data_IF_650660029948
#
_entry.id   IF_650660029948
#
_cell.length_a   1.000
_cell.length_b   1.000
_cell.length_c   1.000
_cell.angle_alpha   90.00
_cell.angle_beta   90.00
_cell.angle_gamma   90.00
#
_symmetry.space_group_name_H-M   'P 1'
#
loop_
_entity.id
_entity.type
_entity.pdbx_description
1 polymer ?
#
# COMPACT_ATOMS: atom_id res chain seq x y z
N UNK A 1 -5.75 -27.83 9.08
CA UNK A 1 -4.61 -26.92 8.13
C UNK A 1 -5.35 -25.76 7.56
N UNK A 2 -4.97 -24.88 7.79
CA UNK A 2 -5.05 -23.89 7.29
C UNK A 2 -4.92 -23.52 5.52
N UNK A 3 -6.24 -23.08 5.24
CA UNK A 3 -6.20 -22.86 3.91
C UNK A 3 -4.98 -21.75 3.41
N UNK A 4 -4.10 -21.82 2.48
CA UNK A 4 -3.33 -21.28 2.16
C UNK A 4 -4.17 -19.53 1.88
N UNK A 5 -3.95 -18.27 2.14
CA UNK A 5 -4.83 -17.57 1.68
C UNK A 5 -4.10 -17.28 0.55
N UNK A 6 -4.95 -16.63 -0.69
CA UNK A 6 -4.84 -16.17 -2.22
C UNK A 6 -4.25 -15.43 -2.21
N UNK A 7 -4.39 -14.20 -1.19
CA UNK A 7 -3.36 -13.00 -1.27
C UNK A 7 -2.39 -13.30 0.01
N UNK A 8 -1.26 -12.58 0.24
CA UNK A 8 -0.53 -12.72 1.51
C UNK A 8 -0.38 -11.02 2.31
N UNK A 9 -0.38 -10.15 1.70
CA UNK A 9 -0.26 -8.63 1.43
C UNK A 9 -0.86 -7.66 1.06
N UNK A 10 -1.35 -6.71 1.21
CA UNK A 10 -1.95 -5.31 1.34
C UNK A 10 -0.82 -4.31 1.11
N UNK A 11 -0.44 -3.68 0.16
CA UNK A 11 -0.06 -2.82 0.12
C UNK A 11 -0.84 -1.56 -0.12
N UNK A 12 -0.90 -0.40 0.05
CA UNK A 12 -1.68 0.98 -0.54
C UNK A 12 -0.33 2.11 -0.25
N UNK A 13 -0.06 2.65 -1.12
CA UNK A 13 0.76 3.61 -1.93
C UNK A 13 -0.08 4.91 -1.97
N UNK A 14 0.47 6.53 -1.25
CA UNK A 14 -0.42 7.52 -2.00
C UNK A 14 0.46 8.76 -1.37
N UNK A 15 -0.11 9.81 -1.65
CA UNK A 15 0.67 10.94 -1.59
C UNK A 15 -0.59 12.14 -1.52
N UNK A 16 0.20 13.13 -1.88
CA UNK A 16 -1.17 14.42 -1.71
C UNK A 16 -2.30 14.04 -2.49
N UNK A 17 -3.40 14.40 -1.94
CA UNK A 17 -5.13 14.28 -2.42
C UNK A 17 -5.27 12.65 -2.02
N UNK A 18 -4.52 11.81 -1.58
CA UNK A 18 -4.81 10.48 -1.19
C UNK A 18 -5.54 10.00 -0.16
N UNK A 19 -5.70 11.15 0.90
CA UNK A 19 -6.53 11.05 2.32
C UNK A 19 -7.45 10.72 2.09
N UNK A 20 -8.54 11.27 1.47
CA UNK A 20 -9.80 10.99 1.53
C UNK A 20 -10.51 9.74 1.03
N UNK A 21 -9.71 9.38 -0.19
CA UNK A 21 -10.04 7.99 -0.24
C UNK A 21 -9.44 6.91 0.55
N UNK A 22 -8.63 7.18 1.17
CA UNK A 22 -7.56 6.44 2.13
C UNK A 22 -8.46 5.96 3.14
N UNK A 23 -9.09 6.93 3.89
CA UNK A 23 -10.00 7.08 4.93
C UNK A 23 -11.23 6.18 4.92
N UNK A 24 -11.87 6.32 3.75
CA UNK A 24 -12.98 5.99 3.03
C UNK A 24 -12.83 4.50 2.88
N UNK A 25 -11.60 4.24 2.49
CA UNK A 25 -10.97 3.09 2.35
C UNK A 25 -11.29 1.76 3.39
N UNK A 26 -10.17 2.64 4.52
CA UNK A 26 -10.33 2.14 5.36
C UNK A 26 -11.51 1.46 6.35
N UNK A 27 -12.44 2.67 6.17
CA UNK A 27 -13.48 2.83 7.43
C UNK A 27 -14.66 1.65 6.59
N UNK A 28 -13.84 1.03 5.30
CA UNK A 28 -15.17 0.36 4.82
C UNK A 28 -15.00 -1.35 4.61
N UNK A 29 -13.28 -1.67 5.41
CA UNK A 29 -12.69 -2.81 5.48
C UNK A 29 -12.97 -3.83 6.32
N UNK A 30 -13.31 -4.61 5.53
CA UNK A 30 -13.64 -5.69 6.61
C UNK A 30 -12.73 -5.81 8.22
N UNK A 31 -13.07 -5.99 9.79
CA UNK A 31 -12.25 -5.79 10.62
C UNK A 31 -12.49 -7.10 11.48
N UNK A 32 -11.36 -7.88 11.37
CA UNK A 32 -9.90 -7.58 11.24
C UNK A 32 -10.17 -7.70 9.67
N UNK A 33 -9.11 -7.18 8.77
CA UNK A 33 -8.88 -8.00 7.22
C UNK A 33 -8.07 -8.62 7.35
N UNK A 34 -8.01 -10.18 6.87
CA UNK A 34 -7.50 -11.22 6.31
C UNK A 34 -6.09 -11.66 6.40
N UNK A 35 -5.48 -10.23 6.21
CA UNK A 35 -3.45 -10.10 5.48
C UNK A 35 -3.60 -8.43 6.21
N UNK A 36 -1.89 -8.79 6.18
CA UNK A 36 -1.86 -7.54 6.95
C UNK A 36 -1.84 -6.39 5.52
N UNK A 37 -2.00 -5.21 6.02
CA UNK A 37 -2.01 -4.14 5.74
C UNK A 37 -1.00 -2.88 5.72
N UNK A 38 -0.29 -2.74 4.86
CA UNK A 38 0.76 -1.72 4.62
C UNK A 38 0.73 -0.45 4.15
N UNK A 39 0.44 0.69 4.60
CA UNK A 39 0.19 2.11 3.92
C UNK A 39 1.88 2.89 3.94
N UNK A 40 1.86 3.32 2.78
CA UNK A 40 2.69 4.42 2.71
C UNK A 40 2.37 5.31 1.88
N UNK A 41 2.74 6.44 2.61
CA UNK A 41 2.16 7.89 2.59
C UNK A 41 3.51 8.94 2.66
N UNK A 42 3.47 9.37 1.73
CA UNK A 42 4.94 10.37 1.43
C UNK A 42 3.97 12.12 2.89
N UNK A 43 5.36 12.01 3.86
CA UNK A 43 4.87 13.18 4.98
C UNK A 43 6.64 13.68 4.63
N UNK A 44 5.38 15.11 5.89
CA UNK A 44 6.71 16.14 5.75
C UNK A 44 7.63 15.17 6.26
N UNK A 45 8.98 15.99 6.41
CA UNK A 45 10.15 15.54 7.08
C UNK A 45 10.21 16.56 8.25
N UNK A 46 10.19 15.59 9.89
CA UNK A 46 10.40 16.47 10.88
C UNK A 46 9.08 17.11 11.03
N UNK A 47 8.06 17.05 10.66
CA UNK A 47 6.95 17.25 11.07
C UNK A 47 5.68 15.99 11.83
N UNK A 48 5.82 16.13 13.23
CA UNK A 48 4.57 15.37 13.86
C UNK A 48 3.48 15.18 13.16
N UNK A 49 3.23 13.92 13.24
CA UNK A 49 1.84 13.71 12.24
C UNK A 49 1.03 12.78 13.18
N UNK A 50 -0.40 12.80 13.97
CA UNK A 50 -1.26 12.30 14.18
C UNK A 50 -1.91 11.72 13.17
N UNK A 51 -0.80 11.21 12.05
CA UNK A 51 -2.16 9.96 10.98
C UNK A 51 -2.40 8.81 11.61
N UNK A 52 -1.55 8.40 12.17
CA UNK A 52 -2.21 7.11 12.90
C UNK A 52 -3.12 7.07 13.56
N UNK A 53 -3.53 7.92 14.49
CA UNK A 53 -4.89 8.36 14.79
C UNK A 53 -5.84 8.81 14.13
N UNK A 54 -5.59 9.55 13.04
CA UNK A 54 -6.64 10.12 12.05
C UNK A 54 -7.14 8.96 11.38
N UNK A 55 -6.16 8.25 10.57
CA UNK A 55 -6.19 6.68 10.17
C UNK A 55 -7.00 5.51 10.53
N UNK A 56 -6.96 5.55 11.96
CA UNK A 56 -7.87 4.24 13.03
C UNK A 56 -9.25 4.67 13.39
N UNK A 57 -9.65 4.65 12.41
CA UNK A 57 -11.27 4.52 11.61
C UNK A 57 -12.00 3.72 12.49
N UNK A 58 -11.42 2.19 12.29
CA UNK A 58 -12.27 1.01 12.69
C UNK A 58 -10.96 0.11 13.62
N UNK A 59 -9.77 0.33 13.51
CA UNK A 59 -9.04 -0.53 14.36
C UNK A 59 -7.45 0.41 14.29
N UNK A 60 -7.05 0.10 15.14
CA UNK A 60 -5.28 0.52 15.78
C UNK A 60 -4.58 0.48 14.39
N UNK A 61 -3.82 1.40 13.90
CA UNK A 61 -2.63 1.43 13.02
C UNK A 61 -1.91 1.82 13.82
N UNK A 62 -0.94 1.53 13.38
CA UNK A 62 0.85 1.18 14.11
C UNK A 62 2.45 1.41 13.00
N UNK A 63 3.07 2.30 13.25
CA UNK A 63 4.36 2.29 12.66
C UNK A 63 4.95 1.12 13.12
N UNK A 64 5.11 0.57 12.30
CA UNK A 64 6.36 -1.23 12.66
C UNK A 64 7.73 -0.52 13.08
N UNK A 65 8.52 -1.24 14.41
CA UNK A 65 9.63 -1.00 14.62
C UNK A 65 10.43 -1.81 13.53
N UNK A 66 11.87 -1.32 13.55
CA UNK A 66 12.88 -2.71 12.42
C UNK A 66 12.67 -3.87 13.24
N UNK A 67 12.72 -4.89 12.39
CA UNK A 67 13.03 -6.22 12.71
C UNK A 67 11.27 -6.77 13.09
N UNK A 68 10.41 -5.72 13.11
CA UNK A 68 8.87 -6.26 13.70
C UNK A 68 8.24 -7.25 12.50
N UNK A 69 7.94 -8.41 13.16
CA UNK A 69 7.02 -9.44 12.14
C UNK A 69 5.79 -8.62 11.87
N UNK A 70 5.44 -8.87 10.67
CA UNK A 70 4.15 -8.78 10.17
C UNK A 70 3.43 -9.41 10.14
N UNK A 71 1.85 -9.37 11.44
CA UNK A 71 1.11 -9.97 11.40
C UNK A 71 0.08 -9.78 10.42
N UNK A 72 -1.09 -11.10 10.47
CA UNK A 72 -2.36 -11.00 9.47
C UNK A 72 -3.34 -10.33 10.19
N UNK A 73 -4.17 -9.52 9.56
CA UNK A 73 -5.28 -8.86 10.53
C UNK A 73 -4.75 -7.43 11.21
N UNK A 74 -3.39 -7.15 10.95
CA UNK A 74 -2.87 -5.34 11.35
C UNK A 74 -2.68 -4.68 10.35
N UNK A 75 -2.69 -3.57 10.85
CA UNK A 75 -2.57 -2.27 9.65
C UNK A 75 -1.48 -1.33 10.18
N UNK A 76 -0.61 -1.32 9.32
CA UNK A 76 0.92 -0.81 9.32
C UNK A 76 1.17 0.75 8.36
N UNK A 77 1.37 1.06 9.05
CA UNK A 77 1.85 2.69 8.44
C UNK A 77 3.47 3.33 8.41
N UNK A 78 3.99 3.16 7.21
CA UNK A 78 5.27 3.32 7.24
C UNK A 78 5.61 4.24 7.96
N UNK A 79 6.67 4.48 8.82
CA UNK A 79 7.31 5.20 9.94
C UNK A 79 8.17 6.35 9.40
N UNK A 80 7.78 7.82 9.42
CA UNK A 80 8.35 8.47 9.03
C UNK A 80 10.11 8.70 9.05
N UNK A 81 10.51 9.18 7.71
CA UNK A 81 11.94 9.52 8.10
C UNK A 81 13.03 7.64 7.37
N UNK A 82 11.85 6.87 7.33
CA UNK A 82 12.31 5.84 6.89
C UNK A 82 11.83 5.02 5.64
N UNK A 83 12.76 4.29 5.05
CA UNK A 83 12.19 3.76 3.99
C UNK A 83 11.54 2.10 4.60
N UNK A 84 10.18 1.98 4.54
CA UNK A 84 9.96 0.73 4.98
C UNK A 84 10.32 -0.78 3.81
N UNK A 85 10.75 -1.50 3.84
CA UNK A 85 11.05 -2.69 3.36
C UNK A 85 10.74 -3.48 3.78
N UNK A 86 10.35 -5.24 3.19
CA UNK A 86 9.68 -5.92 3.30
C UNK A 86 10.64 -7.79 2.94
N UNK A 87 11.33 -7.89 4.56
CA UNK A 87 11.91 -8.93 4.40
C UNK A 87 11.49 -10.40 4.24
N UNK A 88 12.19 -11.54 3.84
CA UNK A 88 11.97 -12.82 2.93
C UNK A 88 11.69 -13.91 4.70
N UNK A 89 11.93 -13.35 5.83
CA UNK A 89 11.06 -13.70 6.96
C UNK A 89 9.47 -13.44 7.27
N UNK A 90 9.49 -12.28 6.33
CA UNK A 90 8.25 -11.61 6.82
C UNK A 90 7.96 -10.42 7.92
N UNK A 91 9.07 -9.98 8.20
CA UNK A 91 9.59 -8.74 9.02
C UNK A 91 9.61 -7.86 7.98
N UNK A 92 9.50 -6.45 8.95
CA UNK A 92 9.82 -4.92 8.20
C UNK A 92 11.54 -4.38 8.50
N UNK A 93 11.79 -4.09 7.49
CA UNK A 93 13.00 -3.41 7.82
C UNK A 93 13.27 -1.68 7.78
N UNK A 94 13.38 -1.07 8.12
CA UNK A 94 13.61 0.21 8.48
C UNK A 94 14.98 0.21 7.76
N UNK A 95 15.29 1.54 6.78
CA UNK A 95 16.65 2.30 6.12
C UNK A 95 16.31 3.47 6.06
N UNK A 96 17.48 3.95 6.25
CA UNK A 96 17.65 5.33 6.88
C UNK A 96 18.42 6.05 5.53
N UNK A 97 18.77 5.23 4.14
CA UNK A 97 18.97 6.00 3.06
C UNK A 97 18.65 6.95 2.78
N UNK A 98 19.31 7.51 1.19
CA UNK A 98 18.70 8.33 1.21
C UNK A 98 17.40 8.32 0.59
N UNK A 99 16.84 9.27 0.34
CA UNK A 99 15.36 9.98 -0.23
C UNK A 99 15.51 9.19 -1.56
N UNK A 100 14.33 8.16 -2.20
CA UNK A 100 14.30 7.79 -3.82
C UNK A 100 12.93 8.56 -4.15
N UNK A 101 12.98 8.93 -5.57
CA UNK A 101 12.12 10.14 -5.58
C UNK A 101 11.44 10.86 -5.11
N UNK A 102 12.35 11.53 -4.81
CA UNK A 102 12.49 13.03 -3.47
C UNK A 102 12.03 12.35 -2.43
N UNK A 103 11.26 10.96 -2.15
CA UNK A 103 10.46 10.92 -0.66
C UNK A 103 11.19 9.47 0.15
N UNK A 104 10.96 9.68 0.92
CA UNK A 104 11.08 8.88 2.41
C UNK A 104 10.47 8.94 3.64
N UNK A 105 9.33 7.93 3.17
CA UNK A 105 9.35 6.54 2.84
C UNK A 105 9.65 6.63 1.36
N UNK A 106 9.78 5.43 0.46
CA UNK A 106 9.20 5.77 -0.90
C UNK A 106 8.19 4.59 -1.24
N UNK A 107 7.95 4.91 -1.76
CA UNK A 107 6.46 3.44 -2.53
C UNK A 107 7.05 2.41 -3.29
N UNK A 108 8.01 3.12 -4.28
CA UNK A 108 8.78 1.98 -5.22
C UNK A 108 9.56 0.68 -4.04
N UNK A 109 10.00 1.39 -3.29
CA UNK A 109 10.72 0.23 -2.41
C UNK A 109 10.38 -0.41 -1.61
N UNK A 110 8.87 -0.24 -0.80
CA UNK A 110 7.96 -0.72 -0.26
C UNK A 110 7.73 -2.06 -1.29
N UNK A 111 6.77 -1.20 -2.39
CA UNK A 111 5.83 -2.48 -3.63
C UNK A 111 7.15 -3.64 -3.68
N UNK A 112 8.26 -2.65 -3.92
CA UNK A 112 9.56 -3.59 -4.77
C UNK A 112 9.65 -4.92 -3.86
N UNK A 113 10.21 -4.55 -2.67
CA UNK A 113 10.54 -5.72 -1.60
C UNK A 113 9.34 -6.88 -1.51
N UNK A 114 7.84 -5.91 -1.14
CA UNK A 114 7.20 -6.93 -1.24
C UNK A 114 6.57 -7.85 -2.42
N UNK A 115 6.69 -7.52 -3.61
CA UNK A 115 6.51 -8.05 -4.73
C UNK A 115 7.63 -9.59 -4.69
N UNK A 116 8.64 -8.84 -4.50
CA UNK A 116 10.12 -9.62 -4.52
C UNK A 116 9.67 -11.03 -3.13
N UNK A 117 9.05 -10.70 -2.31
CA UNK A 117 9.34 -11.93 -1.10
C UNK A 117 7.67 -12.52 -1.11
N UNK A 118 7.01 -11.80 -1.69
CA UNK A 118 5.10 -12.62 -1.56
C UNK A 118 4.40 -12.90 -3.19
N UNK A 119 5.55 -12.56 -4.18
CA UNK A 119 5.02 -12.88 -5.65
C UNK A 119 3.81 -12.76 -6.14
N UNK A 120 2.95 -14.11 -6.75
CA UNK A 120 1.78 -13.35 -6.71
C UNK A 120 0.80 -13.48 -5.77
N UNK A 121 1.34 -13.15 -4.30
CA UNK A 121 0.44 -12.90 -3.31
C UNK A 121 0.45 -11.51 -3.18
N UNK A 122 0.61 -10.78 -4.03
CA UNK A 122 0.57 -9.08 -3.03
C UNK A 122 -0.32 -8.35 -4.21
N UNK A 123 -0.90 -7.75 -3.36
CA UNK A 123 -2.11 -6.91 -4.11
C UNK A 123 -1.46 -5.26 -3.44
N UNK A 124 -1.20 -4.70 -4.42
CA UNK A 124 -0.74 -3.33 -4.82
C UNK A 124 -1.80 -2.51 -5.24
N UNK A 125 -2.19 -1.44 -4.15
CA UNK A 125 -3.00 -0.19 -4.59
C UNK A 125 -2.14 0.90 -4.71
N UNK A 126 -2.24 2.37 -5.69
CA UNK A 126 -1.17 3.07 -5.87
C UNK A 126 -2.72 4.34 -5.92
N UNK A 127 -2.63 5.18 -5.11
CA UNK A 127 -3.68 6.17 -5.08
C UNK A 127 -3.00 7.46 -5.64
N UNK A 128 -3.71 8.73 -5.52
CA UNK A 128 -3.25 10.02 -5.84
C UNK A 128 -2.31 10.82 -5.25
N UNK A 129 -1.52 11.19 -6.37
CA UNK A 129 -0.12 11.85 -5.89
C UNK A 129 0.26 12.74 -6.82
N UNK A 130 1.29 14.01 -6.70
CA UNK A 130 2.03 14.72 -7.71
C UNK A 130 3.65 14.54 -7.91
N UNK A 131 3.81 13.16 -7.76
CA UNK A 131 5.05 12.34 -8.25
C UNK A 131 5.18 11.22 -8.64
N UNK A 132 6.11 10.50 -9.20
CA UNK A 132 5.56 9.17 -9.82
C UNK A 132 6.68 7.99 -8.68
N UNK A 133 6.57 8.36 -7.96
CA UNK A 133 6.76 7.24 -7.44
C UNK A 133 5.71 6.42 -6.50
N UNK A 134 5.87 4.49 -6.54
CA UNK A 134 5.13 3.80 -6.85
C UNK A 134 4.68 2.73 -7.95
N UNK A 135 5.24 3.93 -9.16
CA UNK A 135 4.44 3.60 -10.50
C UNK A 135 5.17 1.77 -10.68
N UNK A 136 7.07 2.30 -10.65
CA UNK A 136 7.86 1.51 -10.63
C UNK A 136 7.36 -0.06 -10.08
N UNK A 137 7.07 0.09 -8.34
CA UNK A 137 7.08 -0.76 -7.61
C UNK A 137 5.50 -1.40 -7.86
N UNK A 138 4.59 -0.69 -8.59
CA UNK A 138 3.11 -1.29 -8.76
C UNK A 138 3.44 -2.36 -9.62
N UNK A 139 4.47 -1.74 -11.12
CA UNK A 139 4.89 -2.77 -12.06
C UNK A 139 5.52 -3.85 -11.74
N UNK A 140 6.40 -3.65 -10.89
CA UNK A 140 7.36 -4.92 -10.24
C UNK A 140 6.63 -6.11 -9.81
N UNK A 141 5.18 -5.27 -9.18
CA UNK A 141 3.88 -6.53 -7.94
C UNK A 141 3.08 -6.98 -9.61
N UNK A 142 3.07 -6.42 -10.42
CA UNK A 142 2.23 -6.93 -11.52
C UNK A 142 3.19 -8.43 -12.56
N UNK A 143 4.38 -7.53 -12.38
CA UNK A 143 5.54 -8.19 -13.15
C UNK A 143 5.64 -9.61 -12.64
N UNK A 144 5.48 -9.47 -11.34
CA UNK A 144 5.43 -10.94 -10.08
C UNK A 144 4.64 -11.82 -10.32
N UNK A 145 3.48 -11.23 -10.77
CA UNK A 145 2.16 -12.38 -10.86
C UNK A 145 0.62 -11.56 -9.76
N UNK A 146 1.64 -10.42 -8.97
CA UNK A 146 0.39 -9.90 -8.35
C UNK A 146 -0.74 -9.35 -9.22
N UNK A 147 -1.23 -8.73 -8.08
CA UNK A 147 -2.15 -7.52 -8.92
C UNK A 147 -2.11 -6.03 -8.21
N UNK A 148 -1.66 -5.14 -9.20
CA UNK A 148 -1.87 -3.87 -9.17
C UNK A 148 -2.97 -3.24 -9.83
N UNK A 149 -3.76 -2.20 -8.55
CA UNK A 149 -5.01 -1.45 -8.63
C UNK A 149 -3.90 0.22 -8.71
N UNK A 150 -5.15 0.96 -9.66
CA UNK A 150 -4.04 2.05 -9.38
C UNK A 150 -5.68 3.17 -9.69
N UNK A 151 -5.95 4.29 -8.57
CA UNK A 151 -7.02 5.01 -8.50
C UNK A 151 -6.96 5.82 -10.15
N UNK A 152 -7.85 5.70 -10.53
CA UNK A 152 -8.39 6.47 -11.82
C UNK A 152 -8.31 7.83 -11.90
N UNK A 153 -7.06 8.24 -12.71
CA UNK A 153 -6.05 9.90 -12.71
C UNK A 153 -7.49 10.85 -12.93
N UNK A 154 -8.95 10.14 -13.68
CA UNK A 154 -9.98 11.63 -13.66
C UNK A 154 -10.60 12.06 -12.26
N UNK A 155 -10.33 11.10 -11.62
CA UNK A 155 -10.92 11.05 -9.85
C UNK A 155 -9.64 10.88 -8.89
N UNK A 156 -8.68 11.27 -9.06
CA UNK A 156 -7.49 11.58 -8.42
C UNK A 156 -7.36 13.26 -8.35
N UNK A 157 -6.99 13.97 -7.61
CA UNK A 157 -6.73 15.28 -6.89
C UNK A 157 -5.38 15.51 -7.75
N UNK A 158 -4.84 14.55 -7.48
CA UNK A 158 -2.95 14.83 -8.17
C UNK A 158 -3.09 13.61 -8.92
N UNK A 159 -3.32 13.83 -10.59
CA UNK A 159 -3.25 12.62 -11.37
C UNK A 159 -2.15 12.33 -11.52
N UNK A 160 -1.11 12.61 -10.78
CA UNK A 160 0.73 12.77 -11.98
C UNK A 160 0.87 10.93 -11.18
N UNK A 161 0.48 10.91 -10.45
CA UNK A 161 1.08 9.07 -9.39
C UNK A 161 0.51 8.12 -10.58
N UNK A 162 -0.89 8.32 -10.03
CA UNK A 162 -1.84 6.91 -10.70
C UNK A 162 -1.54 7.29 -12.29
N UNK A 163 -1.40 8.35 -13.12
CA UNK A 163 -1.29 8.18 -14.59
C UNK A 163 0.47 7.56 -14.79
N UNK A 164 1.26 7.84 -13.94
CA UNK A 164 2.84 7.42 -14.37
C UNK A 164 2.56 5.78 -14.25
N UNK A 165 1.68 5.06 -12.98
CA UNK A 165 1.95 4.04 -12.94
C UNK A 165 0.93 3.38 -14.27
N UNK A 166 0.13 3.68 -15.23
CA UNK A 166 -0.81 3.39 -15.82
C UNK A 166 0.41 3.37 -17.44
N UNK A 167 1.09 4.49 -17.50
CA UNK A 167 2.52 5.11 -18.30
C UNK A 167 3.03 4.15 -18.51
N UNK A 168 3.63 3.49 -17.47
CA UNK A 168 4.51 3.00 -17.38
C UNK A 168 3.91 1.38 -17.37
N UNK A 169 3.37 0.79 -16.99
CA UNK A 169 2.48 -0.58 -17.33
C UNK A 169 1.00 -0.52 -17.94
N UNK A 170 0.88 -0.50 -18.98
CA UNK A 170 -0.36 -0.27 -19.71
C UNK A 170 -1.72 -1.59 -19.63
N UNK A 171 -0.89 -2.62 -18.66
CA UNK A 171 -1.89 -3.40 -18.33
C UNK A 171 -2.20 -3.21 -16.93
N UNK A 172 -1.83 -2.38 -16.08
CA UNK A 172 -2.79 -2.31 -14.88
C UNK A 172 -3.70 -1.17 -15.21
N UNK A 173 -4.97 -1.96 -14.80
CA UNK A 173 -6.31 -0.97 -14.94
C UNK A 173 -6.58 0.11 -14.02
N UNK A 174 -7.50 1.41 -14.48
CA UNK A 174 -7.45 2.09 -13.41
C UNK A 174 -8.82 1.69 -13.12
N UNK A 175 -8.53 1.64 -11.76
CA UNK A 175 -10.19 2.03 -11.08
C UNK A 175 -10.35 3.38 -10.00
N UNK A 176 -12.11 3.54 -10.44
CA UNK A 176 -12.48 4.75 -9.26
C UNK A 176 -12.39 4.24 -7.92
N UNK A 177 -12.50 4.83 -6.99
CA UNK A 177 -12.49 4.85 -5.63
C UNK A 177 -13.37 3.60 -5.12
N UNK A 178 -14.35 3.66 -5.50
CA UNK A 178 -15.94 2.84 -4.44
C UNK A 178 -15.66 1.58 -5.83
N UNK A 179 -14.73 1.20 -6.35
CA UNK A 179 -14.72 0.02 -7.38
C UNK A 179 -13.61 -0.26 -6.67
N UNK A 180 -12.39 0.27 -6.04
CA UNK A 180 -11.07 -0.56 -5.08
C UNK A 180 -11.31 -0.85 -4.14
N UNK A 181 -12.83 -0.13 -3.23
CA UNK A 181 -13.05 -0.27 -2.09
C UNK A 181 -13.87 -2.06 -2.35
N UNK A 182 -14.85 -1.40 -2.96
CA UNK A 182 -15.66 -3.14 -3.18
C UNK A 182 -14.89 -4.11 -4.02
N UNK A 183 -14.06 -4.43 -4.86
CA UNK A 183 -12.99 -5.18 -4.58
C UNK A 183 -12.34 -5.90 -3.86
N UNK A 184 -11.39 -4.77 -3.03
CA UNK A 184 -10.83 -5.52 -1.62
C UNK A 184 -11.94 -6.05 -0.66
N UNK A 185 -13.10 -5.66 -0.76
CA UNK A 185 -14.27 -6.49 0.46
C UNK A 185 -13.96 -7.30 0.14
N UNK A 186 -14.64 -8.03 -1.22
CA UNK A 186 -14.98 -9.07 -1.80
C UNK A 186 -13.91 -10.39 -1.71
N UNK A 187 -12.58 -9.37 -2.10
CA UNK A 187 -11.52 -10.40 -1.68
C UNK A 187 -11.13 -10.51 -0.11
N UNK A 188 -11.33 -10.49 0.70
CA UNK A 188 -11.75 -10.91 1.73
C UNK A 188 -13.28 -11.67 2.67
N UNK A 189 -14.16 -11.25 1.50
CA UNK A 189 -15.03 -12.56 1.74
C UNK A 189 -14.76 -14.36 0.95
N UNK A 190 -14.01 -14.14 -0.39
CA UNK A 190 -13.36 -15.60 -1.00
C UNK A 190 -12.38 -15.73 -0.35
N UNK A 191 -11.46 -15.47 0.72
CA UNK A 191 -10.46 -15.80 1.44
C UNK A 191 -11.20 -16.43 2.83
N UNK A 192 -12.66 -16.74 2.95
CA UNK A 192 -13.04 -17.09 4.01
C UNK A 192 -13.89 -18.19 3.75
N UNK A 193 -14.13 -18.67 2.15
CA UNK A 193 -14.24 -20.06 1.80
C UNK A 193 -13.46 -21.13 1.23
#
# INVERSE_FOLDING_TARGET
>A
MTIPHKYGILLIGGSAGSMSVLVELLSQLPSPFMIPVVIILHRLKNVESELDKLLSVQQPIVEPEDKEAMLPGNIYLAPQNYHLLIEEDSTFSLDYAEPVNYSRPAIDLSFSTAASVFGPRVLGVLLSGANKDGAAGLCRITAAGGIGIVQDPQTAEFSMMPQAAIDLCPDIQPMAPHDIIHYLRNISIANKS
#
